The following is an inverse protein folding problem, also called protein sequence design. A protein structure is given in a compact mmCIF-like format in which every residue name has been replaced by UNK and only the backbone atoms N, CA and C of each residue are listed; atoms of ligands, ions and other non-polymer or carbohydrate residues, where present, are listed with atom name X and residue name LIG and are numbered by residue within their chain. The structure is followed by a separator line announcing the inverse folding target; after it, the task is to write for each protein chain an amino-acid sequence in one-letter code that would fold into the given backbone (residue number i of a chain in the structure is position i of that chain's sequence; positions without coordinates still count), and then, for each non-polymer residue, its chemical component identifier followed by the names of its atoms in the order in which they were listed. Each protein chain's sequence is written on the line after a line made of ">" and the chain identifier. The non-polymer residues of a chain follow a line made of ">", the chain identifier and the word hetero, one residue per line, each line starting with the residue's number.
data_IF_632597866533
#
_entry.id   IF_632597866533
#
_cell.length_a   1.000
_cell.length_b   1.000
_cell.length_c   1.000
_cell.angle_alpha   90.00
_cell.angle_beta   90.00
_cell.angle_gamma   90.00
#
_symmetry.space_group_name_H-M   'P 1'
#
loop_
_entity.id
_entity.type
_entity.pdbx_description
1 polymer ?
#
# COMPACT_ATOMS: atom_id res chain seq x y z
N UNK A 1 -43.10 -10.75 -77.97
CA UNK A 1 -42.21 -9.58 -77.31
C UNK A 1 -42.19 -9.88 -76.00
N UNK A 2 -40.44 -10.75 -75.61
CA UNK A 2 -40.88 -10.80 -74.32
C UNK A 2 -39.64 -10.17 -73.47
N UNK A 3 -39.86 -9.10 -72.78
CA UNK A 3 -39.17 -8.09 -71.71
C UNK A 3 -38.76 -9.11 -70.55
N UNK A 4 -37.17 -9.23 -70.77
CA UNK A 4 -36.60 -9.70 -69.44
C UNK A 4 -36.18 -8.24 -68.69
N UNK A 5 -36.50 -8.10 -67.56
CA UNK A 5 -36.11 -7.08 -66.60
C UNK A 5 -34.76 -7.97 -65.72
N UNK A 6 -33.73 -7.75 -66.20
CA UNK A 6 -32.36 -8.37 -65.15
C UNK A 6 -32.51 -7.05 -63.83
N UNK A 7 -32.99 -7.92 -62.98
CA UNK A 7 -32.75 -7.24 -61.06
C UNK A 7 -31.04 -7.57 -60.97
N UNK A 8 -30.32 -6.33 -60.81
CA UNK A 8 -29.08 -5.95 -60.55
C UNK A 8 -29.15 -5.81 -58.74
N UNK A 9 -29.34 -6.73 -57.97
CA UNK A 9 -28.88 -7.23 -56.44
C UNK A 9 -27.51 -6.90 -56.30
N UNK A 10 -27.33 -5.32 -55.99
CA UNK A 10 -26.22 -4.71 -55.22
C UNK A 10 -25.85 -4.90 -53.85
N UNK A 11 -24.93 -6.13 -53.64
CA UNK A 11 -24.60 -6.15 -52.03
C UNK A 11 -23.76 -5.15 -51.70
N UNK A 12 -24.17 -4.38 -50.87
CA UNK A 12 -23.61 -2.96 -50.24
C UNK A 12 -22.89 -4.12 -49.01
N UNK A 13 -21.64 -4.33 -49.13
CA UNK A 13 -20.73 -5.33 -47.73
C UNK A 13 -20.76 -4.05 -46.98
N UNK A 14 -21.34 -3.99 -46.02
CA UNK A 14 -20.62 -3.13 -44.56
C UNK A 14 -19.97 -3.74 -44.02
N UNK A 15 -18.47 -3.16 -44.18
CA UNK A 15 -17.52 -3.57 -42.91
C UNK A 15 -17.46 -3.37 -41.87
N UNK A 16 -17.63 -3.53 -40.84
CA UNK A 16 -18.04 -2.95 -39.33
C UNK A 16 -16.80 -3.06 -39.12
N UNK A 17 -15.79 -2.07 -39.08
CA UNK A 17 -15.12 -1.73 -38.48
C UNK A 17 -15.01 -1.41 -37.08
N UNK A 18 -14.52 -2.89 -36.79
CA UNK A 18 -14.76 -3.16 -34.85
C UNK A 18 -13.45 -1.94 -34.64
N UNK A 19 -13.18 -0.72 -34.03
CA UNK A 19 -12.53 -0.44 -33.36
C UNK A 19 -12.53 -1.24 -32.23
N UNK A 20 -11.50 -1.97 -31.61
CA UNK A 20 -11.37 -2.34 -30.41
C UNK A 20 -10.25 -1.41 -29.84
N UNK A 21 -11.21 -0.57 -29.01
CA UNK A 21 -10.23 0.38 -27.93
C UNK A 21 -9.74 -0.40 -26.95
N UNK A 22 -8.62 -0.49 -27.23
CA UNK A 22 -7.85 -1.41 -26.36
C UNK A 22 -7.24 -0.51 -25.27
N UNK A 23 -7.92 0.15 -24.43
CA UNK A 23 -8.10 0.59 -22.75
C UNK A 23 -7.20 -0.28 -22.35
N UNK A 24 -5.82 0.17 -22.57
CA UNK A 24 -4.46 -0.22 -21.36
C UNK A 24 -4.86 0.77 -20.18
N UNK A 25 -6.12 0.11 -19.48
CA UNK A 25 -5.70 0.30 -17.79
C UNK A 25 -4.12 -0.04 -17.25
N UNK A 26 -3.78 0.92 -16.81
CA UNK A 26 -2.22 0.35 -16.52
C UNK A 26 -2.39 -0.55 -14.97
N UNK A 27 -2.26 -1.69 -15.50
CA UNK A 27 -1.87 -2.86 -14.63
C UNK A 27 -1.20 -3.00 -13.23
N UNK A 28 -2.22 -2.65 -12.47
CA UNK A 28 -1.50 -2.93 -10.79
C UNK A 28 -0.31 -4.19 -10.90
N UNK A 29 0.88 -3.71 -10.34
CA UNK A 29 1.41 -5.19 -10.02
C UNK A 29 1.45 -6.02 -8.80
N UNK A 30 1.51 -7.17 -8.99
CA UNK A 30 1.78 -7.99 -8.35
C UNK A 30 2.52 -7.95 -7.45
N UNK A 31 2.51 -8.24 -5.79
CA UNK A 31 3.44 -8.33 -5.15
C UNK A 31 4.47 -8.66 -5.23
N UNK A 32 4.31 -10.22 -6.64
CA UNK A 32 5.51 -10.71 -6.57
C UNK A 32 6.29 -10.33 -7.54
N UNK A 33 5.91 -9.61 -8.76
CA UNK A 33 5.98 -8.78 -9.09
C UNK A 33 7.39 -7.54 -8.71
N UNK A 34 6.67 -6.44 -8.09
CA UNK A 34 7.86 -6.01 -7.09
C UNK A 34 8.42 -6.27 -6.01
N UNK A 35 8.14 -7.95 -5.49
CA UNK A 35 9.35 -8.35 -5.01
C UNK A 35 10.39 -8.59 -6.30
N UNK A 36 10.40 -9.00 -7.53
CA UNK A 36 11.75 -9.44 -8.44
C UNK A 36 12.25 -7.80 -8.77
N UNK A 37 11.37 -6.85 -8.62
CA UNK A 37 11.83 -5.32 -9.28
C UNK A 37 12.69 -4.50 -8.24
N UNK A 38 12.43 -4.93 -7.11
CA UNK A 38 12.87 -3.97 -5.92
C UNK A 38 13.71 -4.43 -4.90
N UNK A 39 12.75 -6.04 -4.55
CA UNK A 39 13.17 -6.51 -3.47
C UNK A 39 12.23 -5.99 -2.24
N UNK A 40 12.70 -5.98 -0.65
CA UNK A 40 12.40 -5.88 0.25
C UNK A 40 13.54 -4.65 1.44
N UNK A 41 14.19 -4.47 0.58
CA UNK A 41 15.95 -3.37 0.76
C UNK A 41 16.45 -4.23 1.39
N UNK A 42 17.65 -3.51 2.43
CA UNK A 42 18.24 -4.04 3.35
C UNK A 42 17.76 -4.93 4.77
N UNK A 43 18.11 -5.69 5.23
CA UNK A 43 17.61 -5.83 6.38
C UNK A 43 17.48 -4.50 7.03
N UNK A 44 17.04 -4.80 8.28
CA UNK A 44 16.83 -3.41 9.33
C UNK A 44 17.78 -3.65 10.32
N UNK A 45 19.10 -2.73 10.66
CA UNK A 45 20.14 -3.06 11.12
C UNK A 45 20.28 -1.80 12.19
N UNK A 46 19.43 -1.11 11.74
CA UNK A 46 19.04 0.29 12.96
C UNK A 46 18.66 -0.50 14.34
N UNK A 47 18.91 0.51 15.51
CA UNK A 47 18.29 0.20 16.74
C UNK A 47 16.52 1.24 16.84
N UNK A 48 15.85 0.35 16.02
CA UNK A 48 14.44 0.32 15.93
C UNK A 48 13.61 0.70 16.99
N UNK A 49 14.00 0.00 17.92
CA UNK A 49 13.24 -0.01 19.36
C UNK A 49 13.78 1.59 19.75
N UNK A 50 14.91 1.73 19.67
CA UNK A 50 15.43 2.97 20.43
C UNK A 50 15.05 4.18 19.64
N UNK A 51 14.57 4.47 18.16
CA UNK A 51 14.17 5.08 16.97
C UNK A 51 12.21 5.06 17.42
N UNK A 52 11.82 4.12 17.43
CA UNK A 52 10.48 4.50 18.04
C UNK A 52 10.10 4.68 19.26
N UNK A 53 11.22 4.34 19.97
CA UNK A 53 10.89 5.05 21.84
C UNK A 53 10.97 6.44 21.50
N UNK A 54 11.90 7.35 20.64
CA UNK A 54 11.98 8.69 20.32
C UNK A 54 11.21 9.45 19.61
N UNK A 55 10.46 8.75 18.94
CA UNK A 55 9.14 8.99 18.06
C UNK A 55 7.90 9.33 18.86
N UNK A 56 7.86 8.09 20.33
CA UNK A 56 6.44 8.22 20.98
C UNK A 56 6.81 9.32 22.06
N UNK A 57 8.63 9.77 22.22
CA UNK A 57 8.91 10.77 23.36
C UNK A 57 8.20 12.20 23.57
N UNK A 58 7.90 12.40 21.78
CA UNK A 58 7.06 13.93 21.70
C UNK A 58 5.59 13.65 21.41
N UNK A 59 4.99 12.35 21.69
CA UNK A 59 3.81 12.13 21.42
C UNK A 59 3.08 11.74 22.65
N UNK A 60 3.36 11.05 23.30
CA UNK A 60 2.65 10.07 24.90
C UNK A 60 2.41 11.66 25.63
N UNK A 61 1.72 11.97 26.49
CA UNK A 61 1.64 12.82 27.37
C UNK A 61 2.47 12.68 28.46
N UNK A 62 2.75 11.32 28.86
CA UNK A 62 3.64 10.97 29.91
C UNK A 62 4.47 9.69 29.31
N UNK A 63 5.66 10.21 28.88
CA UNK A 63 6.83 9.33 27.59
C UNK A 63 7.28 8.10 28.82
N UNK A 64 7.63 8.83 29.92
CA UNK A 64 8.43 7.91 30.93
C UNK A 64 7.84 6.76 31.44
N UNK A 65 6.58 6.60 31.12
CA UNK A 65 5.38 5.71 32.16
C UNK A 65 5.10 4.71 30.72
N UNK A 66 5.61 4.60 29.99
CA UNK A 66 5.40 3.75 28.98
C UNK A 66 5.86 2.83 28.45
N UNK A 67 5.41 1.67 28.58
CA UNK A 67 5.46 0.30 28.45
C UNK A 67 5.56 0.04 26.65
N UNK A 68 6.51 -0.69 26.34
CA UNK A 68 6.49 -1.00 24.71
C UNK A 68 6.53 -2.45 24.93
N UNK A 69 6.04 -3.39 24.13
CA UNK A 69 6.13 -4.51 23.59
C UNK A 69 6.75 -4.65 21.94
N UNK A 70 7.65 -4.96 21.36
CA UNK A 70 7.95 -4.75 20.41
C UNK A 70 8.15 -6.37 20.01
N UNK A 71 7.69 -6.54 18.10
CA UNK A 71 8.11 -7.56 17.36
C UNK A 71 9.16 -7.19 16.78
N UNK A 72 9.80 -8.62 16.40
CA UNK A 72 11.07 -8.65 15.41
C UNK A 72 10.14 -8.22 14.34
N UNK A 73 11.74 -7.77 13.42
CA UNK A 73 11.56 -6.94 12.21
C UNK A 73 10.79 -7.79 11.08
N UNK A 74 9.39 -8.05 10.49
CA UNK A 74 9.63 -9.10 9.24
C UNK A 74 9.08 -8.93 8.47
N UNK A 75 9.66 -8.96 6.57
CA UNK A 75 9.06 -8.86 5.77
C UNK A 75 7.45 -8.54 5.60
N UNK A 76 6.99 -7.46 4.88
CA UNK A 76 5.91 -7.05 4.69
C UNK A 76 5.80 -5.82 3.56
N UNK A 77 4.45 -5.70 2.71
CA UNK A 77 4.38 -4.84 1.97
C UNK A 77 3.11 -4.19 2.24
N UNK A 78 3.22 -2.82 1.71
CA UNK A 78 1.89 -1.72 2.01
C UNK A 78 1.45 -1.91 0.49
N UNK A 79 0.26 -1.81 0.29
CA UNK A 79 -0.66 -1.19 -0.82
C UNK A 79 -0.36 0.01 -0.94
N UNK A 80 0.01 0.71 -2.52
CA UNK A 80 -0.10 2.07 -2.63
C UNK A 80 -1.27 2.52 -3.53
N UNK A 81 -2.10 3.13 -2.67
CA UNK A 81 -3.53 3.80 -3.85
C UNK A 81 -2.87 4.05 -5.33
N UNK A 82 -3.92 3.65 -6.22
CA UNK A 82 -3.76 4.10 -7.34
C UNK A 82 -3.70 5.68 -7.66
N UNK A 83 -3.04 6.20 -8.02
CA UNK A 83 -2.91 7.35 -8.33
C UNK A 83 -3.56 7.95 -9.77
N UNK A 84 -3.62 9.22 -10.12
CA UNK A 84 -4.87 9.76 -11.15
C UNK A 84 -3.52 9.19 -12.73
N UNK A 85 -2.66 9.05 -12.44
CA UNK A 85 -1.91 9.10 -13.67
C UNK A 85 -0.87 7.58 -14.01
N UNK A 86 -0.86 6.71 -12.67
CA UNK A 86 0.00 5.59 -12.69
C UNK A 86 -0.87 4.04 -12.00
N UNK A 87 -0.52 3.29 -12.19
CA UNK A 87 -0.93 1.98 -11.37
C UNK A 87 -0.55 1.66 -9.99
N UNK A 88 -1.59 1.98 -9.52
CA UNK A 88 -1.06 1.16 -8.35
C UNK A 88 -0.25 0.39 -7.84
N UNK A 89 0.36 0.11 -7.05
CA UNK A 89 1.47 -0.95 -6.47
C UNK A 89 1.56 -1.19 -4.88
N UNK A 90 3.22 -1.91 -4.41
CA UNK A 90 3.23 -2.55 -3.10
C UNK A 90 4.57 -1.24 -3.23
N UNK A 91 4.48 -1.05 -2.01
CA UNK A 91 6.22 -0.81 -1.11
C UNK A 91 6.40 -1.94 -0.07
N UNK A 92 7.55 -1.98 -0.80
CA UNK A 92 8.17 -3.51 0.29
C UNK A 92 9.21 -3.19 1.10
N UNK A 93 8.94 -3.72 2.68
CA UNK A 93 9.96 -2.97 3.44
C UNK A 93 9.95 -4.29 4.64
N UNK A 94 10.06 -3.86 6.02
CA UNK A 94 10.52 -4.44 7.20
C UNK A 94 8.90 -3.69 7.85
N UNK A 95 8.19 -4.50 8.45
CA UNK A 95 7.48 -3.91 9.52
C UNK A 95 7.67 -4.49 10.68
N UNK A 96 7.69 -3.59 11.86
CA UNK A 96 7.94 -3.64 13.25
C UNK A 96 6.15 -3.61 14.23
N UNK A 97 5.79 -4.32 14.74
CA UNK A 97 4.43 -4.13 15.39
C UNK A 97 4.82 -3.66 16.83
N UNK A 98 4.41 -2.27 17.31
CA UNK A 98 4.57 -2.44 19.09
C UNK A 98 3.26 -1.92 19.40
N UNK A 99 3.21 -2.72 20.71
CA UNK A 99 2.42 -2.27 21.52
C UNK A 99 2.73 -1.55 22.78
N UNK A 100 2.27 -0.39 22.83
CA UNK A 100 2.22 0.72 23.76
C UNK A 100 1.53 0.96 24.75
N UNK A 101 1.76 1.03 25.71
CA UNK A 101 0.71 1.44 27.11
C UNK A 101 1.29 2.19 27.95
N UNK A 102 0.62 3.58 27.71
CA UNK A 102 1.24 4.81 28.58
C UNK A 102 0.14 5.62 29.42
N UNK A 103 0.23 6.40 30.48
CA UNK A 103 0.00 6.69 31.49
C UNK A 103 -0.73 7.99 30.85
N UNK A 104 -2.50 8.23 30.84
CA UNK A 104 -2.93 9.64 30.52
C UNK A 104 -2.75 10.66 31.30
N UNK A 105 -3.24 12.45 30.75
CA UNK A 105 -2.93 13.49 32.08
C UNK A 105 -3.51 12.88 33.41
N UNK A 106 -4.31 11.78 33.31
CA UNK A 106 -4.82 11.84 34.82
C UNK A 106 -4.33 10.73 35.57
N UNK A 107 -2.65 10.33 35.43
CA UNK A 107 -1.93 9.42 35.60
C UNK A 107 -2.27 7.81 36.21
N UNK A 108 -3.69 7.35 34.68
CA UNK A 108 -4.24 5.99 34.50
C UNK A 108 -3.90 5.50 33.08
N UNK A 109 -3.22 4.36 32.95
CA UNK A 109 -3.29 3.50 31.88
C UNK A 109 -4.05 3.30 31.16
N UNK A 110 -4.12 3.94 30.03
CA UNK A 110 -5.05 3.63 29.18
C UNK A 110 -5.34 2.64 28.49
N UNK A 111 -4.62 1.88 28.31
CA UNK A 111 -4.62 -0.24 27.74
C UNK A 111 -3.51 0.07 26.84
N UNK A 112 -2.84 -0.71 26.05
CA UNK A 112 -2.08 -1.52 24.91
C UNK A 112 -2.27 -0.91 23.95
N UNK A 113 -2.05 0.20 23.05
CA UNK A 113 -2.35 -0.09 21.70
C UNK A 113 -1.30 0.19 21.09
N UNK A 114 -1.90 -0.64 19.89
CA UNK A 114 -1.00 -1.08 18.60
C UNK A 114 -0.46 -0.20 17.29
N UNK A 115 0.82 0.06 17.27
CA UNK A 115 1.26 0.71 16.33
C UNK A 115 1.83 -0.02 15.12
N UNK A 116 2.25 0.23 13.91
CA UNK A 116 2.98 -0.35 12.83
C UNK A 116 3.21 0.46 12.48
N UNK A 117 5.13 0.18 11.96
CA UNK A 117 6.09 1.20 11.60
C UNK A 117 6.67 -0.06 10.22
N UNK A 118 6.47 1.18 9.22
CA UNK A 118 7.50 0.34 8.09
C UNK A 118 8.52 1.29 7.92
N UNK A 119 9.75 0.13 7.30
CA UNK A 119 10.89 0.76 7.34
C UNK A 119 11.25 0.16 5.86
N UNK A 120 12.09 0.16 5.14
CA UNK A 120 13.14 0.32 3.87
C UNK A 120 14.21 1.32 4.27
N UNK A 121 15.51 0.00 3.78
CA UNK A 121 17.02 0.76 3.93
C UNK A 121 16.86 1.17 5.20
N UNK A 122 16.74 1.19 5.82
CA UNK A 122 17.18 1.98 7.60
C UNK A 122 16.27 2.80 7.71
N UNK A 123 15.30 3.27 6.70
CA UNK A 123 14.03 4.46 7.03
C UNK A 123 12.98 4.33 6.82
N UNK A 124 12.41 4.89 8.29
CA UNK A 124 10.58 5.13 7.34
C UNK A 124 9.90 5.11 7.06
N UNK A 125 9.42 4.79 6.16
CA UNK A 125 8.32 4.79 5.28
C UNK A 125 6.83 5.31 6.13
N UNK A 126 6.52 4.57 6.63
CA UNK A 126 5.44 4.90 7.09
C UNK A 126 4.79 4.47 8.34
N UNK A 127 3.94 5.03 8.96
CA UNK A 127 3.37 4.59 10.63
C UNK A 127 1.56 4.44 10.04
N UNK A 128 1.32 3.15 10.52
CA UNK A 128 -0.21 3.02 10.88
C UNK A 128 -0.14 2.91 12.63
N UNK A 129 -1.29 4.39 12.99
CA UNK A 129 -1.92 4.31 14.29
C UNK A 129 -3.42 3.75 14.30
N UNK A 130 -3.34 3.61 15.43
CA UNK A 130 -5.38 2.86 15.96
C UNK A 130 -5.86 4.06 15.43
N UNK A 131 -6.92 3.35 14.98
CA UNK A 131 -8.55 4.10 14.62
C UNK A 131 -9.09 5.65 15.48
N UNK A 132 -8.77 5.01 16.58
CA UNK A 132 -9.29 5.68 18.20
C UNK A 132 -8.02 7.41 18.09
N UNK A 133 -7.32 7.20 17.42
CA UNK A 133 -6.01 8.32 17.89
C UNK A 133 -6.07 9.38 15.86
N UNK A 134 -6.59 8.57 14.98
CA UNK A 134 -6.79 8.68 13.52
C UNK A 134 -7.84 10.54 13.65
#
# INVERSE_FOLDING_TARGET
>A
MKFRIANALSFVVITSFWLSSCSTQPESRSIAQEEKIQGYGAPLTMDYEAFIKKWFSTRLKDPYSAVYTFSQPQKSYQAKAPVPFGPGGYSLGYRVDVMVNAKNSFGGYVGAKKYTFWFRDNQLLTISVPNDEA
#
